data_IF_212224954929
#
_entry.id   IF_212224954929
#
_cell.length_a   1.000
_cell.length_b   1.000
_cell.length_c   1.000
_cell.angle_alpha   90.00
_cell.angle_beta   90.00
_cell.angle_gamma   90.00
#
_symmetry.space_group_name_H-M   'P 1'
#
loop_
_entity.id
_entity.type
_entity.pdbx_description
1 polymer ?
#
# COMPACT_ATOMS: atom_id res chain seq x y z
N UNK A 1 30.60 82.03 73.62
CA UNK A 1 29.21 81.45 74.38
C UNK A 1 27.97 81.26 73.80
N UNK A 2 27.63 79.71 74.13
CA UNK A 2 26.65 79.09 73.33
C UNK A 2 25.58 79.72 74.14
N UNK A 3 24.20 79.50 73.35
CA UNK A 3 23.67 78.46 72.91
C UNK A 3 22.35 78.78 71.62
N UNK A 4 22.45 77.56 70.89
CA UNK A 4 21.18 77.02 70.07
C UNK A 4 20.15 77.92 69.21
N UNK A 5 19.49 78.09 68.63
CA UNK A 5 18.49 78.91 68.02
C UNK A 5 17.90 77.72 67.45
N UNK A 6 16.86 77.04 68.09
CA UNK A 6 15.54 76.30 67.19
C UNK A 6 15.00 76.95 65.57
N UNK A 7 14.86 76.43 64.32
CA UNK A 7 13.67 76.78 63.82
C UNK A 7 13.34 75.79 63.41
N UNK A 8 11.79 75.56 63.71
CA UNK A 8 10.67 74.71 62.82
C UNK A 8 10.28 75.39 61.56
N UNK A 9 10.39 74.44 60.45
CA UNK A 9 9.79 74.58 59.36
C UNK A 9 9.92 73.37 58.75
N UNK A 10 8.25 72.48 58.65
CA UNK A 10 7.83 71.49 57.91
C UNK A 10 8.39 71.30 56.75
N UNK A 11 8.53 70.33 57.00
CA UNK A 11 8.39 69.14 55.68
C UNK A 11 8.24 69.28 53.96
N UNK A 12 8.89 69.27 53.25
CA UNK A 12 8.53 69.11 51.68
C UNK A 12 7.76 67.56 51.53
N UNK A 13 6.72 67.46 51.87
CA UNK A 13 5.76 66.50 51.55
C UNK A 13 6.00 66.26 49.95
N UNK A 14 6.42 67.42 49.57
CA UNK A 14 6.18 67.23 47.96
C UNK A 14 7.09 66.65 47.06
N UNK A 15 8.57 66.26 47.84
CA UNK A 15 9.39 65.49 47.25
C UNK A 15 9.38 64.20 47.46
N UNK A 16 8.54 63.35 48.17
CA UNK A 16 7.99 61.84 48.59
C UNK A 16 6.75 61.48 47.40
N UNK A 17 5.50 62.90 47.11
CA UNK A 17 4.81 62.92 46.25
C UNK A 17 5.61 63.14 44.50
N UNK A 18 6.27 63.09 44.54
CA UNK A 18 7.63 63.39 42.61
C UNK A 18 7.76 61.71 42.89
N UNK A 19 8.68 61.49 44.12
CA UNK A 19 8.90 59.87 44.04
C UNK A 19 7.85 58.53 43.77
N UNK A 20 6.70 59.12 44.39
CA UNK A 20 5.65 58.21 44.60
C UNK A 20 5.12 57.91 43.37
N UNK A 21 4.75 59.05 42.45
CA UNK A 21 4.40 59.13 40.80
C UNK A 21 6.00 58.19 39.82
N UNK A 22 6.87 58.32 40.36
CA UNK A 22 7.67 57.68 39.51
C UNK A 22 8.40 56.27 40.18
N UNK A 23 7.37 55.78 41.07
CA UNK A 23 7.59 54.45 41.76
C UNK A 23 5.90 53.93 41.49
N UNK A 24 5.20 54.79 40.95
CA UNK A 24 3.31 54.35 40.78
C UNK A 24 3.95 52.98 39.52
N UNK A 25 3.55 51.63 39.25
CA UNK A 25 4.16 50.94 38.36
C UNK A 25 3.07 52.02 36.78
N UNK A 26 4.17 52.11 36.08
CA UNK A 26 3.58 52.28 34.64
C UNK A 26 2.69 51.17 34.46
N UNK A 27 1.71 50.47 35.04
CA UNK A 27 0.92 49.91 34.56
C UNK A 27 0.29 50.20 33.53
N UNK A 28 0.25 50.83 32.38
CA UNK A 28 -0.60 51.62 31.53
C UNK A 28 -0.49 49.78 30.65
N UNK A 29 -1.34 49.52 30.37
CA UNK A 29 -1.95 48.72 29.57
C UNK A 29 -1.41 49.09 28.47
N UNK A 30 -0.37 47.92 27.19
CA UNK A 30 0.16 47.74 26.20
C UNK A 30 -1.09 48.77 25.31
N UNK A 31 -2.39 48.04 25.29
CA UNK A 31 -3.63 48.55 24.92
C UNK A 31 -4.45 49.31 25.83
N UNK A 32 -4.73 51.22 25.48
CA UNK A 32 -5.53 51.38 26.43
C UNK A 32 -6.44 52.24 25.60
N UNK A 33 -6.53 52.60 24.25
CA UNK A 33 -7.92 52.72 23.36
C UNK A 33 -9.14 52.08 23.83
N UNK A 34 -10.22 52.95 23.82
CA UNK A 34 -11.60 52.98 23.95
C UNK A 34 -12.05 51.69 23.22
N UNK A 35 -11.69 51.21 22.00
CA UNK A 35 -11.87 50.09 21.04
C UNK A 35 -10.71 49.11 20.79
N UNK A 36 -9.93 48.78 22.07
CA UNK A 36 -8.93 48.05 21.88
C UNK A 36 -7.58 47.66 21.33
N UNK A 37 -7.45 48.99 20.75
CA UNK A 37 -6.29 49.76 20.13
C UNK A 37 -5.16 49.43 20.58
N UNK A 38 -3.96 48.85 20.11
CA UNK A 38 -2.61 48.80 21.21
C UNK A 38 -1.52 49.90 20.20
N UNK A 39 -0.22 50.08 20.61
CA UNK A 39 1.16 50.41 20.02
C UNK A 39 1.47 49.64 18.78
N UNK A 40 1.72 49.73 17.50
CA UNK A 40 2.30 48.47 16.96
C UNK A 40 1.12 48.14 15.93
N UNK A 41 0.33 49.10 15.53
CA UNK A 41 -1.14 48.26 15.29
C UNK A 41 -1.85 47.03 15.46
N UNK A 42 -1.17 47.04 17.04
CA UNK A 42 -2.05 45.94 17.74
C UNK A 42 -3.22 45.75 18.21
N UNK A 43 -4.35 44.93 18.13
CA UNK A 43 -5.45 44.85 18.87
C UNK A 43 -5.92 43.91 19.94
N UNK A 44 -6.26 44.63 21.03
CA UNK A 44 -6.21 43.49 22.11
C UNK A 44 -8.15 43.71 22.73
N UNK A 45 -9.04 42.79 22.90
CA UNK A 45 -10.22 42.62 23.45
C UNK A 45 -10.38 41.63 24.28
N UNK A 46 -10.31 41.51 25.73
CA UNK A 46 -10.93 40.84 26.61
C UNK A 46 -9.52 40.61 27.68
N UNK A 47 -9.88 40.55 28.96
CA UNK A 47 -8.96 40.49 30.39
C UNK A 47 -7.68 39.41 29.75
N UNK A 48 -6.81 40.86 30.13
CA UNK A 48 -4.90 39.51 30.08
C UNK A 48 -4.68 39.81 28.64
N UNK A 49 -5.45 40.65 27.81
CA UNK A 49 -5.21 40.09 26.37
C UNK A 49 -4.00 41.04 26.49
N UNK A 50 -2.89 40.26 25.28
CA UNK A 50 -1.09 41.46 25.11
C UNK A 50 -0.94 42.07 26.54
N UNK A 51 -0.89 41.18 27.65
CA UNK A 51 -0.84 42.54 29.19
C UNK A 51 0.91 42.02 29.29
N UNK A 52 1.82 41.44 28.68
CA UNK A 52 3.18 41.05 28.50
C UNK A 52 3.84 42.24 27.47
N UNK A 53 2.91 42.71 26.94
CA UNK A 53 3.94 43.14 25.37
C UNK A 53 4.71 44.21 25.62
N UNK A 54 5.85 44.47 24.48
CA UNK A 54 6.61 45.13 25.14
C UNK A 54 7.29 45.90 23.96
N UNK A 55 7.55 44.85 22.31
CA UNK A 55 7.54 45.95 21.34
C UNK A 55 7.12 45.02 19.59
N UNK A 56 6.48 44.02 20.30
CA UNK A 56 5.83 43.02 19.07
C UNK A 56 4.94 44.23 18.41
N UNK A 57 4.46 44.04 17.20
CA UNK A 57 3.30 44.86 16.18
C UNK A 57 2.93 43.85 15.42
N UNK A 58 1.57 44.31 15.15
CA UNK A 58 0.57 43.33 13.97
C UNK A 58 0.02 42.64 14.95
N UNK A 59 -0.36 42.27 16.15
CA UNK A 59 -1.11 41.34 16.57
C UNK A 59 -2.91 41.42 16.61
N UNK A 60 -3.60 40.64 16.96
CA UNK A 60 -4.80 40.70 16.85
C UNK A 60 -5.01 39.55 18.13
N UNK A 61 -5.61 39.97 19.27
CA UNK A 61 -6.19 39.40 20.32
C UNK A 61 -7.17 39.69 20.84
N UNK A 62 -8.25 38.42 20.93
CA UNK A 62 -9.68 38.45 21.23
C UNK A 62 -9.95 37.42 22.30
N UNK A 63 -9.86 37.78 23.42
CA UNK A 63 -10.57 36.43 24.70
C UNK A 63 -9.89 36.75 25.63
N UNK A 64 -9.70 36.00 26.62
CA UNK A 64 -9.14 36.15 27.95
C UNK A 64 -8.16 35.57 27.93
N UNK A 65 -7.26 36.04 28.09
CA UNK A 65 -5.32 35.73 28.36
C UNK A 65 -4.97 35.59 26.89
N UNK A 66 -5.69 36.27 25.95
CA UNK A 66 -5.52 35.64 24.26
C UNK A 66 -4.02 36.37 23.89
N UNK A 67 -2.80 35.80 23.73
CA UNK A 67 -1.20 36.01 23.33
C UNK A 67 -1.03 37.23 24.99
N UNK A 68 -1.24 36.47 25.94
CA UNK A 68 -1.31 37.37 27.06
C UNK A 68 0.16 36.80 27.73
N UNK A 69 1.46 36.64 27.23
CA UNK A 69 2.85 36.33 27.79
C UNK A 69 3.39 36.87 26.26
N UNK A 70 2.85 37.35 25.16
CA UNK A 70 3.69 37.59 24.06
C UNK A 70 4.29 38.90 24.29
N UNK A 71 5.58 38.69 24.37
CA UNK A 71 6.68 40.11 24.49
C UNK A 71 7.22 40.94 23.32
N UNK A 72 7.65 40.20 21.97
CA UNK A 72 8.39 40.49 21.10
C UNK A 72 7.65 40.45 19.70
N UNK A 73 6.84 39.19 19.80
CA UNK A 73 6.06 38.85 18.82
C UNK A 73 5.27 39.69 17.90
N UNK A 74 5.52 39.33 16.72
CA UNK A 74 4.70 39.87 15.08
C UNK A 74 3.97 39.18 14.53
N UNK A 75 2.87 40.21 13.92
CA UNK A 75 1.87 39.16 12.77
C UNK A 75 1.18 38.04 13.47
N UNK A 76 0.47 38.13 15.06
CA UNK A 76 -0.05 36.66 15.41
C UNK A 76 -1.16 36.90 16.05
N UNK A 77 -2.52 36.24 14.97
CA UNK A 77 -3.83 36.35 15.42
C UNK A 77 -4.14 35.42 16.45
N UNK A 78 -5.04 35.88 17.73
CA UNK A 78 -5.15 34.71 18.54
C UNK A 78 -6.83 34.96 18.76
N UNK A 79 -7.88 34.40 18.67
CA UNK A 79 -9.54 34.52 18.78
C UNK A 79 -9.45 33.31 20.19
N UNK A 80 -10.50 33.40 20.83
CA UNK A 80 -10.58 32.68 22.08
C UNK A 80 -9.75 32.88 23.17
N UNK A 81 -10.72 32.16 24.27
CA UNK A 81 -9.86 32.10 26.00
C UNK A 81 -8.89 31.40 26.04
N UNK A 82 -7.44 31.78 26.26
CA UNK A 82 -6.43 31.50 26.39
C UNK A 82 -5.61 30.77 24.74
N UNK A 83 -5.82 31.42 23.76
CA UNK A 83 -5.13 31.15 22.58
C UNK A 83 -3.85 32.23 22.53
N UNK A 84 -3.01 31.13 21.93
CA UNK A 84 -1.58 31.27 21.54
C UNK A 84 -0.70 32.03 23.39
N UNK A 85 -1.20 31.23 24.69
CA UNK A 85 -0.99 32.14 25.69
C UNK A 85 0.54 32.41 26.09
N UNK A 86 1.61 31.12 25.92
CA UNK A 86 2.11 30.80 26.19
C UNK A 86 3.57 31.80 25.08
N UNK A 87 3.19 32.34 24.24
CA UNK A 87 4.51 32.82 23.13
C UNK A 87 4.93 33.76 23.69
N UNK A 88 6.24 33.45 23.35
CA UNK A 88 7.08 34.98 23.98
C UNK A 88 7.78 35.52 22.96
N UNK A 89 8.15 34.79 21.90
CA UNK A 89 8.45 35.52 20.50
C UNK A 89 8.60 34.98 18.93
N UNK A 90 6.91 34.26 18.90
CA UNK A 90 6.95 33.75 17.96
C UNK A 90 5.90 34.64 17.02
N UNK A 91 6.05 34.35 15.10
CA UNK A 91 5.66 35.21 14.66
C UNK A 91 4.88 34.27 13.67
N UNK A 92 4.20 35.32 13.24
CA UNK A 92 3.24 34.74 11.90
C UNK A 92 1.97 33.14 12.41
N UNK A 93 1.26 33.60 13.38
CA UNK A 93 0.62 32.32 14.09
C UNK A 93 -0.68 32.55 13.78
N UNK A 94 -2.17 31.99 13.58
CA UNK A 94 -3.24 32.07 13.42
C UNK A 94 -4.19 30.94 14.45
N UNK A 95 -4.36 31.34 15.87
CA UNK A 95 -4.81 30.44 16.56
C UNK A 95 -6.86 31.01 17.01
N UNK A 96 -7.42 30.09 16.76
CA UNK A 96 -9.04 30.76 16.89
C UNK A 96 -9.23 29.18 17.71
N UNK A 97 -9.69 29.36 18.84
CA UNK A 97 -10.40 28.01 19.77
C UNK A 97 -9.92 28.36 21.50
N UNK A 98 -10.81 27.69 22.17
CA UNK A 98 -9.81 27.79 23.54
C UNK A 98 -8.87 26.78 23.54
N UNK A 99 -7.86 27.72 24.34
CA UNK A 99 -6.18 26.94 24.15
C UNK A 99 -5.89 26.50 23.08
N UNK A 100 -5.98 27.33 21.71
CA UNK A 100 -5.39 26.74 20.27
C UNK A 100 -4.23 27.47 20.72
N UNK A 101 -3.42 27.11 20.04
CA UNK A 101 -1.46 27.31 20.39
C UNK A 101 -1.11 27.70 21.58
N UNK A 102 -1.71 26.92 22.94
CA UNK A 102 -1.70 27.41 24.46
C UNK A 102 0.07 27.33 24.74
N UNK A 103 0.83 26.41 24.07
CA UNK A 103 2.33 26.45 24.47
C UNK A 103 2.88 26.43 23.40
N UNK A 104 2.75 27.49 23.16
CA UNK A 104 3.89 27.71 21.37
C UNK A 104 5.07 28.74 21.60
N UNK A 105 6.51 27.53 22.32
CA UNK A 105 7.53 28.41 22.85
C UNK A 105 8.84 28.62 21.79
N UNK A 106 8.45 28.37 20.42
CA UNK A 106 8.96 28.45 19.81
C UNK A 106 8.76 28.71 17.96
N UNK A 107 7.90 27.46 17.93
CA UNK A 107 7.29 27.57 16.50
C UNK A 107 6.40 28.62 15.61
N UNK A 108 6.56 28.84 14.33
CA UNK A 108 6.34 30.41 13.38
C UNK A 108 5.34 29.85 12.84
N UNK A 109 4.14 30.73 11.78
CA UNK A 109 3.91 30.01 10.47
C UNK A 109 2.60 28.91 10.77
N UNK A 110 2.07 28.83 12.13
CA UNK A 110 0.85 27.89 12.39
C UNK A 110 -0.30 28.46 12.22
N UNK A 111 -1.16 27.48 11.54
CA UNK A 111 -2.30 27.88 11.75
C UNK A 111 -3.27 27.04 12.21
N UNK A 112 -3.99 27.09 14.01
CA UNK A 112 -4.76 26.22 14.80
C UNK A 112 -6.32 26.66 14.79
N UNK A 113 -7.20 26.13 14.40
CA UNK A 113 -9.03 25.92 14.80
C UNK A 113 -9.60 24.93 15.17
N UNK A 114 -9.94 24.96 16.27
CA UNK A 114 -10.77 24.13 16.83
C UNK A 114 -10.12 24.64 18.69
N UNK A 115 -10.57 24.47 19.67
CA UNK A 115 -10.70 23.53 20.95
C UNK A 115 -8.89 22.68 21.28
N UNK A 116 -8.37 23.32 22.02
CA UNK A 116 -6.80 22.96 22.18
C UNK A 116 -6.22 22.41 20.62
N UNK A 117 -6.82 23.05 19.38
CA UNK A 117 -6.02 22.50 18.21
C UNK A 117 -3.96 23.05 18.51
N UNK A 118 -2.92 22.33 17.92
CA UNK A 118 -2.08 22.44 18.02
C UNK A 118 -1.98 23.18 20.10
N UNK A 119 -2.20 22.22 21.19
CA UNK A 119 -1.71 23.05 22.46
C UNK A 119 -0.94 23.26 23.07
N UNK A 120 0.12 21.91 21.90
CA UNK A 120 1.59 22.05 23.05
C UNK A 120 2.46 21.77 21.56
N UNK A 121 2.80 22.88 21.23
CA UNK A 121 3.65 23.17 20.23
C UNK A 121 5.39 23.51 20.35
N UNK A 122 5.99 23.09 20.83
CA UNK A 122 7.43 23.19 21.12
C UNK A 122 8.35 24.19 20.16
N UNK A 123 8.56 23.94 19.25
CA UNK A 123 9.12 23.77 18.38
C UNK A 123 9.14 23.63 17.02
N UNK A 124 7.38 22.81 16.65
CA UNK A 124 7.17 23.18 15.11
C UNK A 124 6.93 24.50 14.24
N UNK A 125 7.22 24.72 13.24
CA UNK A 125 6.85 25.40 12.24
C UNK A 125 5.96 24.95 10.63
N UNK A 126 5.28 26.26 10.78
CA UNK A 126 4.59 25.59 9.46
C UNK A 126 2.74 24.69 9.18
N UNK A 127 2.57 24.37 10.59
CA UNK A 127 1.85 23.31 10.82
C UNK A 127 0.07 23.83 10.67
N UNK A 128 -1.04 23.25 9.87
CA UNK A 128 -2.42 23.40 9.78
C UNK A 128 -2.94 22.35 10.35
N UNK A 129 -3.29 23.12 11.60
CA UNK A 129 -4.86 22.32 12.42
C UNK A 129 -5.84 22.70 12.37
N UNK A 130 -6.75 22.00 12.28
CA UNK A 130 -7.98 22.09 11.77
C UNK A 130 -9.15 20.70 12.33
N UNK A 131 -9.63 21.40 13.61
CA UNK A 131 -10.32 19.93 14.81
C UNK A 131 -10.42 20.41 15.85
N UNK A 132 -11.25 20.04 16.68
CA UNK A 132 -10.81 19.41 18.44
C UNK A 132 -9.77 18.58 18.50
N UNK A 133 -8.82 19.37 19.36
CA UNK A 133 -7.52 18.36 19.25
C UNK A 133 -6.53 18.24 18.49
N UNK A 134 -6.76 18.57 17.55
CA UNK A 134 -5.86 18.25 16.45
C UNK A 134 -4.43 18.91 16.27
N UNK A 135 -3.12 18.14 15.97
CA UNK A 135 -1.80 18.19 16.01
C UNK A 135 -1.89 18.57 18.08
N UNK A 136 -2.28 18.07 18.82
CA UNK A 136 -2.70 18.30 20.40
C UNK A 136 -1.26 18.41 20.98
N UNK A 137 -0.84 17.22 21.01
CA UNK A 137 0.95 17.15 21.43
C UNK A 137 1.84 17.03 20.19
N UNK A 138 2.05 18.12 19.43
CA UNK A 138 3.27 18.17 18.32
C UNK A 138 4.92 18.78 19.11
N UNK A 139 5.82 18.63 19.35
CA UNK A 139 7.31 18.65 20.32
C UNK A 139 7.83 19.49 19.43
N UNK A 140 8.56 18.69 17.88
CA UNK A 140 9.18 18.78 17.56
C UNK A 140 8.66 19.77 15.61
N UNK A 141 7.44 18.60 15.09
CA UNK A 141 6.89 18.41 13.86
C UNK A 141 6.70 19.19 12.81
N UNK A 142 7.50 19.49 11.50
CA UNK A 142 7.69 20.51 10.97
C UNK A 142 6.48 20.28 9.60
N UNK A 143 6.07 21.24 9.24
CA UNK A 143 4.95 20.94 7.44
C UNK A 143 3.85 19.97 7.99
N UNK A 144 2.80 19.89 9.03
CA UNK A 144 1.72 18.94 9.28
C UNK A 144 0.58 19.63 8.93
N UNK A 145 -0.11 19.03 8.09
CA UNK A 145 -1.97 19.15 7.97
C UNK A 145 -2.28 18.31 8.68
N UNK A 146 -3.30 18.79 9.93
CA UNK A 146 -4.52 18.06 10.29
C UNK A 146 -5.47 18.71 10.12
N UNK A 147 -6.51 17.76 9.96
CA UNK A 147 -8.10 18.21 9.87
C UNK A 147 -8.90 17.54 10.04
N UNK A 148 -9.73 17.15 11.49
CA UNK A 148 -10.58 16.17 11.87
C UNK A 148 -10.43 15.98 13.91
N UNK A 149 -11.33 15.58 14.09
CA UNK A 149 -11.00 15.22 15.27
C UNK A 149 -9.77 14.47 15.93
N UNK A 150 -8.86 14.90 16.49
CA UNK A 150 -7.90 14.43 17.14
C UNK A 150 -6.64 13.80 16.05
N UNK A 151 -6.85 14.54 14.99
CA UNK A 151 -6.46 14.14 13.74
C UNK A 151 -4.90 14.90 14.05
N UNK A 152 -3.71 13.60 13.65
CA UNK A 152 -1.87 13.78 14.69
C UNK A 152 -1.80 13.84 15.75
N UNK A 153 -3.23 13.57 16.80
CA UNK A 153 -3.39 14.06 17.91
C UNK A 153 -2.25 14.02 19.17
N UNK A 154 -1.45 13.18 18.83
CA UNK A 154 0.07 12.66 19.61
C UNK A 154 1.14 12.19 18.17
N UNK A 155 1.68 13.57 18.00
CA UNK A 155 3.22 13.62 16.67
C UNK A 155 3.84 14.23 17.43
N UNK A 156 5.17 13.40 18.24
CA UNK A 156 5.80 13.44 18.72
C UNK A 156 7.08 14.43 17.84
N UNK A 157 7.64 13.88 17.00
CA UNK A 157 8.77 14.48 15.96
C UNK A 157 8.15 14.46 14.29
N UNK A 158 7.38 13.88 13.99
CA UNK A 158 6.89 13.36 12.58
C UNK A 158 6.90 14.80 11.97
N UNK A 159 7.37 14.55 10.60
CA UNK A 159 7.46 16.13 9.77
C UNK A 159 6.99 15.73 8.40
N UNK A 160 6.04 16.67 7.72
CA UNK A 160 5.82 16.45 6.35
C UNK A 160 4.38 15.65 5.73
N UNK A 161 3.64 15.34 7.22
CA UNK A 161 2.07 14.59 7.21
C UNK A 161 1.29 15.47 6.83
N UNK A 162 0.47 14.75 6.20
CA UNK A 162 -0.83 14.88 5.77
C UNK A 162 -2.12 14.27 6.68
N UNK A 163 -2.79 14.51 7.57
CA UNK A 163 -3.64 13.81 8.16
C UNK A 163 -5.76 14.72 7.80
N UNK A 164 -6.21 13.97 7.71
CA UNK A 164 -7.61 14.36 7.20
C UNK A 164 -8.88 13.00 7.56
N UNK A 165 -9.18 13.64 8.76
CA UNK A 165 -9.98 12.28 8.82
C UNK A 165 -9.88 12.04 10.32
N UNK A 166 -11.18 11.98 11.53
CA UNK A 166 -11.26 11.65 12.70
C UNK A 166 -9.78 10.41 13.26
N UNK A 167 -9.07 10.93 14.16
CA UNK A 167 -8.42 9.85 14.03
C UNK A 167 -6.77 9.55 13.06
N UNK A 168 -7.02 9.80 11.98
CA UNK A 168 -5.78 10.03 10.98
C UNK A 168 -4.41 10.30 11.66
N UNK A 169 -4.04 9.35 11.06
CA UNK A 169 -2.46 9.70 12.02
C UNK A 169 -2.08 10.08 13.41
N UNK A 170 -2.86 9.35 14.42
CA UNK A 170 -3.47 9.61 15.65
C UNK A 170 -2.00 9.42 16.87
N UNK A 171 -1.20 8.39 16.13
CA UNK A 171 -0.15 8.34 16.93
C UNK A 171 1.26 8.06 16.10
N UNK A 172 1.98 9.19 15.81
CA UNK A 172 2.81 8.94 14.54
C UNK A 172 3.72 9.59 14.93
N UNK A 173 5.14 9.03 14.85
CA UNK A 173 6.62 9.60 14.86
C UNK A 173 7.71 9.54 13.42
N UNK A 174 6.51 9.11 12.65
CA UNK A 174 7.21 9.46 11.46
C UNK A 174 6.99 10.06 10.56
N UNK A 175 7.64 10.53 9.09
CA UNK A 175 8.09 11.34 7.81
C UNK A 175 6.93 11.50 6.60
N UNK A 176 6.53 12.44 6.51
CA UNK A 176 5.99 12.14 4.85
C UNK A 176 4.57 11.31 4.73
N UNK A 177 4.01 11.18 5.53
CA UNK A 177 3.14 10.11 5.43
C UNK A 177 1.46 11.05 4.35
N UNK A 178 0.74 10.08 4.19
CA UNK A 178 -0.61 11.01 3.90
C UNK A 178 -1.75 10.17 4.32
N UNK A 179 -2.57 10.70 5.05
CA UNK A 179 -3.49 9.42 5.80
C UNK A 179 -5.07 10.52 5.40
N UNK A 180 -5.64 10.06 4.71
CA UNK A 180 -7.06 10.19 4.47
C UNK A 180 -8.37 9.38 5.24
N UNK A 181 -9.15 9.71 5.73
CA UNK A 181 -9.93 8.55 6.05
C UNK A 181 -9.85 8.71 7.74
N UNK A 182 -11.42 8.28 8.26
CA UNK A 182 -11.25 8.01 9.54
C UNK A 182 -10.11 6.76 9.95
N UNK A 183 -9.76 6.80 11.13
CA UNK A 183 -8.25 5.71 11.53
C UNK A 183 -7.34 5.50 10.73
N UNK A 184 -7.36 6.14 9.61
CA UNK A 184 -6.45 5.81 8.34
C UNK A 184 -4.96 6.23 9.05
N UNK A 185 -3.72 5.08 8.81
CA UNK A 185 -2.42 5.08 9.49
C UNK A 185 -2.96 5.77 11.51
N UNK A 186 -3.38 4.95 11.98
CA UNK A 186 -4.12 5.28 13.56
C UNK A 186 -3.00 5.68 14.19
N UNK A 187 -2.02 4.22 13.73
CA UNK A 187 -1.00 4.05 15.01
C UNK A 187 0.47 3.86 13.82
N UNK A 188 1.22 4.60 13.63
CA UNK A 188 2.30 4.85 12.94
C UNK A 188 3.59 5.20 13.64
N UNK A 189 4.35 3.63 13.93
CA UNK A 189 5.72 4.26 14.86
C UNK A 189 6.86 4.61 14.11
N UNK A 190 7.20 4.33 13.02
CA UNK A 190 8.17 3.58 12.32
C UNK A 190 8.07 3.58 10.96
N UNK A 191 6.76 3.74 10.20
CA UNK A 191 6.88 4.08 8.57
C UNK A 191 6.80 5.52 7.89
N UNK A 192 7.74 5.80 7.58
CA UNK A 192 7.45 7.04 6.71
C UNK A 192 6.91 6.74 5.38
N UNK A 193 6.67 7.89 4.92
CA UNK A 193 6.21 7.79 2.80
C UNK A 193 5.16 6.88 3.00
N UNK A 194 4.20 6.61 4.13
CA UNK A 194 2.82 6.15 3.71
C UNK A 194 1.68 6.67 2.90
N UNK A 195 0.92 6.46 2.35
CA UNK A 195 -0.32 7.05 1.27
C UNK A 195 -1.38 5.79 1.88
N UNK A 196 -2.43 5.95 2.71
CA UNK A 196 -3.44 5.74 3.33
C UNK A 196 -4.46 6.61 2.96
N UNK A 197 -5.39 5.53 2.14
CA UNK A 197 -6.81 6.24 2.13
C UNK A 197 -7.54 5.71 2.23
N UNK A 198 -8.85 5.83 2.93
CA UNK A 198 -9.71 5.08 3.35
C UNK A 198 -10.19 4.78 5.01
N UNK A 199 -11.58 4.15 5.47
CA UNK A 199 -11.48 4.21 6.96
C UNK A 199 -10.65 2.79 7.27
N UNK A 200 -10.08 2.99 8.17
CA UNK A 200 -8.72 2.08 8.78
C UNK A 200 -7.94 1.65 7.67
N UNK A 201 -7.95 2.40 6.57
CA UNK A 201 -6.39 1.61 5.50
C UNK A 201 -5.25 2.25 6.43
N UNK A 202 -4.38 0.85 6.56
CA UNK A 202 -2.94 0.79 6.88
C UNK A 202 -3.07 1.10 8.56
N UNK A 203 -4.18 0.72 9.67
CA UNK A 203 -4.31 1.26 10.67
C UNK A 203 -3.49 1.00 10.93
N UNK A 204 -2.37 0.21 11.64
CA UNK A 204 -1.29 -0.25 11.89
C UNK A 204 -0.19 -0.25 11.01
N UNK A 205 0.45 0.39 11.29
CA UNK A 205 1.63 0.65 10.79
C UNK A 205 3.47 0.82 11.54
N UNK A 206 3.83 0.25 12.21
CA UNK A 206 5.32 0.41 13.49
C UNK A 206 4.59 -0.96 14.30
N UNK A 207 5.99 -1.06 14.75
CA UNK A 207 6.93 -2.29 15.65
C UNK A 207 5.50 -2.38 16.99
N UNK A 208 5.02 -3.50 16.78
CA UNK A 208 4.97 -4.52 17.88
C UNK A 208 6.19 -4.70 18.80
N UNK A 209 5.82 -3.92 20.10
CA UNK A 209 6.73 -3.90 21.05
C UNK A 209 7.41 -5.15 21.39
N UNK A 210 7.47 -5.98 20.86
CA UNK A 210 7.90 -7.55 21.48
C UNK A 210 8.89 -8.16 20.04
N UNK A 211 9.20 -7.11 19.52
CA UNK A 211 10.34 -8.45 19.20
C UNK A 211 11.84 -7.26 18.91
N UNK A 212 12.74 -7.64 19.88
CA UNK A 212 13.97 -6.43 19.64
C UNK A 212 14.82 -7.97 19.38
N UNK A 213 14.77 -8.17 17.85
CA UNK A 213 15.38 -9.07 16.73
C UNK A 213 15.90 -7.97 16.24
N UNK A 214 17.27 -7.11 16.98
CA UNK A 214 18.74 -6.68 16.91
C UNK A 214 19.02 -7.69 15.21
N UNK A 215 18.71 -7.06 14.00
CA UNK A 215 19.47 -7.50 12.90
C UNK A 215 19.12 -6.91 11.34
N UNK A 216 17.80 -6.52 11.11
CA UNK A 216 17.53 -6.18 9.74
C UNK A 216 16.66 -5.05 9.80
N UNK A 217 17.10 -3.79 9.87
CA UNK A 217 16.39 -2.43 10.06
C UNK A 217 16.86 -1.43 9.14
N UNK A 218 16.23 -1.96 7.74
CA UNK A 218 16.42 -1.30 6.80
C UNK A 218 14.85 -1.23 5.84
N UNK A 219 13.27 -1.29 6.21
CA UNK A 219 12.88 -1.13 5.43
C UNK A 219 11.01 -1.33 6.41
N UNK A 220 11.25 -1.14 7.83
CA UNK A 220 9.87 -1.43 8.55
C UNK A 220 8.77 -0.45 8.44
N UNK A 221 8.59 -0.75 7.52
CA UNK A 221 6.38 -0.47 7.16
C UNK A 221 6.51 1.00 6.30
N UNK A 222 7.91 1.47 5.44
CA UNK A 222 7.87 2.34 4.28
C UNK A 222 7.26 1.97 3.12
N UNK A 223 6.78 3.06 2.52
CA UNK A 223 6.77 3.10 1.43
C UNK A 223 5.52 2.07 0.95
N UNK A 224 4.46 1.95 1.97
CA UNK A 224 3.40 1.28 1.23
C UNK A 224 1.92 2.32 0.82
N UNK A 225 1.10 1.89 -0.19
CA UNK A 225 0.06 2.83 -0.48
C UNK A 225 -1.06 1.77 -0.26
N UNK A 226 -2.13 2.37 0.40
CA UNK A 226 -3.77 1.83 0.72
C UNK A 226 -4.48 2.41 0.49
N UNK A 227 -4.92 1.99 -0.44
CA UNK A 227 -6.59 2.66 -1.24
C UNK A 227 -7.78 1.96 -0.77
N UNK A 228 -8.41 2.76 -0.34
CA UNK A 228 -9.73 1.58 -0.05
C UNK A 228 -10.13 0.87 1.71
N UNK A 229 -11.38 0.72 1.99
CA UNK A 229 -12.00 0.73 3.42
C UNK A 229 -10.99 -0.60 3.70
N UNK A 230 -10.16 -0.47 4.84
CA UNK A 230 -9.30 -1.70 5.07
C UNK A 230 -8.10 -2.30 4.55
N UNK A 231 -7.89 -1.65 3.66
CA UNK A 231 -6.44 -1.68 2.65
C UNK A 231 -5.65 -1.96 3.35
N UNK A 232 -4.70 -3.11 3.47
CA UNK A 232 -3.66 -3.49 4.32
C UNK A 232 -3.51 -3.01 5.81
N UNK A 233 -5.10 -3.05 5.94
CA UNK A 233 -5.39 -3.32 7.82
C UNK A 233 -4.84 -4.55 8.77
N UNK A 234 -3.62 -5.12 8.39
CA UNK A 234 -3.34 -6.21 8.67
C UNK A 234 -3.41 -5.90 10.36
N UNK A 235 -3.40 -6.94 11.33
CA UNK A 235 -3.29 -6.64 12.58
C UNK A 235 -2.10 -6.52 13.31
N UNK A 236 -0.81 -6.77 12.40
CA UNK A 236 0.56 -6.99 12.67
C UNK A 236 1.67 -5.80 11.77
N UNK A 237 2.90 -5.78 11.82
CA UNK A 237 3.57 -4.97 11.06
C UNK A 237 3.81 -5.58 9.50
N UNK A 238 3.53 -4.68 9.21
CA UNK A 238 3.45 -4.63 7.12
C UNK A 238 5.00 -4.10 7.08
N UNK A 239 6.05 -5.07 6.45
CA UNK A 239 7.18 -4.22 5.69
C UNK A 239 6.84 -3.84 5.21
N UNK A 240 8.13 -3.08 3.98
CA UNK A 240 7.38 -2.08 3.05
C UNK A 240 7.48 -2.06 1.70
N UNK A 241 6.82 -1.49 1.18
CA UNK A 241 6.98 -1.37 -0.43
C UNK A 241 5.66 -2.08 -0.91
N UNK A 242 4.63 -2.39 -0.21
CA UNK A 242 3.20 -2.58 -0.89
C UNK A 242 2.20 -1.54 -1.23
N UNK A 243 2.08 -1.95 -2.59
CA UNK A 243 0.55 -1.63 -3.05
C UNK A 243 -0.65 -1.98 -2.80
N UNK A 244 -1.44 -1.65 -2.11
CA UNK A 244 -2.72 -2.12 -2.58
C UNK A 244 -4.74 -1.34 -2.44
N UNK A 245 -4.80 -1.61 -3.87
CA UNK A 245 -6.03 -0.88 -3.98
C UNK A 245 -7.37 -1.51 -4.35
N UNK A 246 -7.88 -0.96 -3.27
CA UNK A 246 -8.74 -1.88 -2.79
C UNK A 246 -9.80 -2.20 -1.82
N UNK A 247 -11.27 -2.29 -1.74
CA UNK A 247 -11.69 -2.66 0.12
C UNK A 247 -11.03 -4.25 0.32
N UNK A 248 -10.43 -3.75 1.58
CA UNK A 248 -9.55 -5.41 2.03
C UNK A 248 -8.49 -5.89 1.00
N UNK A 249 -7.78 -5.29 0.54
CA UNK A 249 -6.75 -5.87 -0.13
C UNK A 249 -5.43 -5.69 0.75
N UNK A 250 -4.43 -7.22 0.30
CA UNK A 250 -3.99 -7.09 1.55
C UNK A 250 -4.16 -7.08 3.13
N UNK A 251 -5.52 -7.33 3.13
CA UNK A 251 -5.87 -7.11 4.64
C UNK A 251 -5.48 -8.44 5.67
N UNK A 252 -4.86 -8.89 5.13
CA UNK A 252 -3.95 -10.46 6.55
C UNK A 252 -2.80 -10.29 5.87
N UNK A 253 -1.91 -9.21 5.21
CA UNK A 253 -0.40 -9.53 5.32
C UNK A 253 0.47 -9.22 6.70
N UNK A 254 1.29 -10.18 7.32
CA UNK A 254 1.33 -10.01 8.55
C UNK A 254 2.95 -9.75 8.41
N UNK A 255 3.83 -9.91 7.49
CA UNK A 255 5.02 -9.73 6.64
C UNK A 255 5.63 -9.61 5.58
N UNK A 256 5.99 -9.33 4.80
CA UNK A 256 6.33 -9.39 3.26
C UNK A 256 5.97 -7.74 2.76
N UNK A 257 7.33 -7.78 1.67
CA UNK A 257 7.42 -6.73 0.80
C UNK A 257 7.12 -7.09 -0.57
N UNK A 258 7.37 -5.79 -1.29
CA UNK A 258 7.08 -5.48 -2.85
C UNK A 258 5.88 -6.60 -3.74
N UNK A 259 4.64 -5.94 -2.75
CA UNK A 259 3.23 -6.55 -3.27
C UNK A 259 2.48 -5.61 -3.76
N UNK A 260 1.68 -6.06 -5.04
CA UNK A 260 0.56 -5.33 -5.52
C UNK A 260 -0.55 -6.18 -5.60
N UNK A 261 -1.75 -5.19 -4.67
CA UNK A 261 -2.72 -6.20 -5.22
C UNK A 261 -3.65 -4.97 -5.39
N UNK A 262 -4.62 -5.07 -6.52
CA UNK A 262 -5.10 -4.26 -6.83
C UNK A 262 -6.56 -5.21 -7.00
N UNK A 263 -7.47 -4.90 -6.22
CA UNK A 263 -9.30 -5.12 -6.63
C UNK A 263 -9.74 -5.51 -5.39
N UNK A 264 -11.01 -5.94 -5.16
CA UNK A 264 -11.60 -6.34 -3.67
C UNK A 264 -10.75 -7.15 -3.37
N UNK A 265 -10.64 -7.59 -1.83
CA UNK A 265 -9.58 -8.75 -1.36
C UNK A 265 -8.84 -9.48 -2.60
N UNK A 266 -7.99 -8.49 -3.31
CA UNK A 266 -6.94 -9.12 -4.24
C UNK A 266 -6.00 -9.41 -2.95
N UNK A 267 -5.14 -10.56 -3.17
CA UNK A 267 -3.71 -10.99 -2.17
C UNK A 267 -4.53 -10.75 -0.74
N UNK A 268 -5.79 -11.12 -0.42
CA UNK A 268 -6.36 -11.16 1.05
C UNK A 268 -5.88 -12.45 1.30
N UNK A 269 -4.49 -12.06 2.42
CA UNK A 269 -4.19 -13.46 2.70
C UNK A 269 -4.66 -14.34 3.87
N UNK A 270 -4.53 -15.36 4.62
CA UNK A 270 -4.93 -16.01 5.13
C UNK A 270 -4.52 -15.84 6.32
N UNK A 271 -5.51 -15.43 7.63
CA UNK A 271 -5.61 -14.92 8.84
C UNK A 271 -4.75 -16.10 9.64
N UNK A 272 -3.79 -15.68 10.18
CA UNK A 272 -2.30 -16.82 11.04
C UNK A 272 -3.69 -17.78 11.77
N UNK A 273 -3.61 -19.43 11.22
CA UNK A 273 -4.13 -20.05 12.16
C UNK A 273 -3.57 -20.43 12.94
N UNK A 274 -2.45 -20.42 14.06
CA UNK A 274 -2.58 -20.02 15.36
C UNK A 274 -1.70 -19.27 15.92
N UNK A 275 -1.75 -18.83 17.18
CA UNK A 275 -0.83 -18.03 17.86
C UNK A 275 0.61 -17.84 17.43
N UNK A 276 1.39 -17.07 16.67
CA UNK A 276 2.52 -16.72 16.81
C UNK A 276 2.97 -17.72 14.97
N UNK A 277 2.06 -18.11 14.32
CA UNK A 277 2.28 -18.02 12.97
C UNK A 277 2.66 -16.86 11.77
N UNK A 278 3.28 -16.40 11.66
CA UNK A 278 3.34 -15.30 10.61
C UNK A 278 3.22 -15.53 9.12
N UNK A 279 2.34 -14.87 8.97
CA UNK A 279 1.78 -14.60 7.46
C UNK A 279 2.87 -13.79 6.25
N UNK A 280 4.25 -14.76 6.21
CA UNK A 280 4.97 -13.42 5.07
C UNK A 280 4.42 -14.34 4.10
N UNK A 281 4.60 -12.82 2.61
CA UNK A 281 4.97 -13.49 1.64
C UNK A 281 5.40 -12.26 0.62
N UNK A 282 6.04 -12.22 -0.43
CA UNK A 282 6.53 -11.21 -0.92
C UNK A 282 6.47 -11.13 -2.18
N UNK A 283 6.83 -10.04 -2.92
CA UNK A 283 6.99 -10.04 -4.65
C UNK A 283 5.74 -11.10 -5.42
N UNK A 284 4.95 -10.98 -4.89
CA UNK A 284 3.38 -11.44 -5.52
C UNK A 284 2.74 -10.02 -6.44
N UNK A 285 2.00 -10.31 -7.37
CA UNK A 285 1.27 -9.25 -8.12
C UNK A 285 -0.07 -9.39 -8.25
N UNK A 286 -1.26 -9.14 -7.44
CA UNK A 286 -2.61 -9.79 -7.89
C UNK A 286 -3.49 -8.55 -8.46
N UNK A 287 -3.58 -8.73 -9.68
CA UNK A 287 -4.70 -7.75 -10.46
C UNK A 287 -6.44 -8.63 -10.73
N UNK A 288 -7.61 -8.11 -9.72
CA UNK A 288 -8.81 -8.49 -10.13
C UNK A 288 -9.29 -8.87 -8.57
N UNK A 289 -10.55 -9.21 -8.79
CA UNK A 289 -11.14 -9.22 -7.38
C UNK A 289 -10.84 -10.53 -6.85
N UNK A 290 -10.21 -11.32 -5.63
CA UNK A 290 -9.79 -11.94 -5.53
C UNK A 290 -8.88 -12.72 -5.77
N UNK A 291 -7.97 -12.31 -6.88
CA UNK A 291 -6.75 -12.45 -7.07
C UNK A 291 -5.67 -12.86 -6.52
N UNK A 292 -5.28 -14.06 -6.21
CA UNK A 292 -4.39 -14.39 -5.16
C UNK A 292 -5.05 -14.45 -3.34
N UNK A 293 -6.18 -14.46 -3.47
CA UNK A 293 -6.58 -14.73 -2.17
C UNK A 293 -6.20 -16.05 -1.42
N UNK A 294 -5.78 -16.15 -0.27
CA UNK A 294 -5.40 -16.86 0.62
C UNK A 294 -4.13 -17.50 0.17
N UNK A 295 -3.45 -16.74 -0.40
CA UNK A 295 -1.70 -16.70 -0.16
C UNK A 295 -1.04 -16.58 0.39
N UNK A 296 0.12 -17.41 0.24
CA UNK A 296 0.85 -17.91 1.52
C UNK A 296 2.38 -18.23 0.44
N UNK A 297 2.37 -17.93 -0.69
CA UNK A 297 3.52 -18.23 -1.51
C UNK A 297 4.28 -16.86 -2.03
N UNK A 298 5.01 -16.94 -2.29
CA UNK A 298 6.18 -16.06 -3.26
C UNK A 298 6.58 -15.33 -4.32
N UNK A 299 6.54 -14.37 -5.17
CA UNK A 299 6.71 -14.38 -6.39
C UNK A 299 5.33 -14.53 -7.30
N UNK A 300 4.64 -14.58 -7.35
CA UNK A 300 3.38 -14.99 -8.09
C UNK A 300 2.80 -13.77 -8.91
N UNK A 301 2.79 -13.66 -9.94
CA UNK A 301 1.45 -13.17 -10.78
C UNK A 301 0.36 -13.40 -10.77
N UNK A 302 -1.03 -13.09 -10.23
CA UNK A 302 -2.18 -13.14 -10.71
C UNK A 302 -3.31 -12.19 -11.12
N UNK A 303 -3.39 -12.10 -12.50
CA UNK A 303 -4.25 -10.97 -13.41
C UNK A 303 -5.80 -12.10 -13.83
N UNK A 304 -6.55 -11.36 -13.30
CA UNK A 304 -7.83 -11.73 -13.43
C UNK A 304 -8.84 -11.94 -12.46
N UNK A 305 -10.24 -12.09 -12.04
CA UNK A 305 -10.80 -12.42 -11.51
C UNK A 305 -10.62 -13.85 -10.62
N UNK A 306 -10.52 -13.92 -9.08
CA UNK A 306 -9.54 -15.52 -8.93
C UNK A 306 -9.18 -15.86 -9.46
N UNK A 307 -7.96 -15.41 -10.17
CA UNK A 307 -6.48 -15.74 -10.68
C UNK A 307 -5.82 -16.41 -9.20
N UNK A 308 -5.42 -17.71 -9.50
CA UNK A 308 -4.19 -18.08 -8.21
C UNK A 308 -5.05 -18.19 -6.73
N UNK A 309 -6.49 -18.24 -6.78
CA UNK A 309 -7.11 -18.60 -5.43
C UNK A 309 -6.71 -19.59 -4.77
N UNK A 310 -6.60 -19.70 -3.55
CA UNK A 310 -5.99 -20.33 -2.57
C UNK A 310 -4.69 -21.06 -2.63
N UNK A 311 -3.45 -19.88 -3.73
CA UNK A 311 -2.41 -20.48 -3.56
C UNK A 311 -1.14 -20.81 -2.09
N UNK A 312 -1.62 -21.81 -1.35
CA UNK A 312 -0.55 -21.48 -0.04
C UNK A 312 0.37 -21.71 -0.15
N UNK A 313 1.41 -22.80 -0.84
CA UNK A 313 2.85 -22.67 -0.76
C UNK A 313 3.54 -22.71 -2.13
N UNK A 314 2.60 -22.25 -3.23
CA UNK A 314 3.48 -22.59 -4.64
C UNK A 314 3.99 -21.00 -4.86
N UNK A 315 5.19 -20.89 -5.36
CA UNK A 315 6.19 -19.89 -5.79
C UNK A 315 6.06 -20.07 -7.44
N UNK A 316 6.67 -18.60 -8.09
CA UNK A 316 6.65 -18.21 -8.96
C UNK A 316 5.70 -18.61 -10.49
N UNK A 317 4.23 -18.47 -10.06
CA UNK A 317 3.62 -19.17 -10.60
C UNK A 317 2.48 -18.00 -11.33
N UNK A 318 2.86 -18.12 -12.60
CA UNK A 318 2.12 -16.56 -13.62
C UNK A 318 0.69 -17.63 -13.94
N UNK A 319 -0.27 -16.35 -13.83
CA UNK A 319 -1.69 -16.80 -14.42
C UNK A 319 -2.76 -15.48 -14.82
N UNK A 320 -2.88 -15.58 -15.84
CA UNK A 320 -3.62 -14.95 -16.83
C UNK A 320 -4.65 -15.19 -17.26
N UNK A 321 -6.28 -14.02 -16.48
CA UNK A 321 -7.53 -15.04 -16.89
C UNK A 321 -8.24 -15.21 -15.67
N UNK A 322 -9.43 -14.83 -16.25
CA UNK A 322 -10.63 -15.73 -14.41
C UNK A 322 -10.87 -16.76 -14.34
N UNK A 323 -10.13 -17.31 -12.71
CA UNK A 323 -9.71 -18.31 -12.38
C UNK A 323 -8.59 -18.87 -13.22
N UNK A 324 -7.64 -18.61 -13.89
CA UNK A 324 -6.50 -18.67 -14.02
C UNK A 324 -5.73 -19.33 -12.81
N UNK A 325 -5.04 -20.77 -13.27
CA UNK A 325 -4.02 -21.47 -12.07
C UNK A 325 -4.93 -22.10 -10.46
N UNK A 326 -6.16 -21.78 -10.70
CA UNK A 326 -7.02 -22.65 -9.34
C UNK A 326 -7.17 -24.17 -10.68
N UNK A 327 -7.65 -24.84 -9.43
CA UNK A 327 -7.02 -25.16 -7.85
C UNK A 327 -5.44 -25.14 -7.46
N UNK A 328 -4.81 -24.61 -8.68
CA UNK A 328 -3.02 -24.93 -7.59
C UNK A 328 -2.81 -24.41 -5.97
N UNK A 329 -2.53 -25.06 -5.23
CA UNK A 329 -2.30 -24.50 -4.06
C UNK A 329 -0.88 -24.82 -3.03
N UNK A 330 -0.35 -25.81 -4.17
CA UNK A 330 1.51 -26.03 -3.48
C UNK A 330 2.44 -26.11 -4.60
N UNK A 331 2.15 -25.91 -5.72
CA UNK A 331 2.64 -26.12 -6.79
C UNK A 331 3.62 -24.95 -7.23
N UNK A 332 4.44 -24.66 -8.02
CA UNK A 332 5.91 -23.76 -8.13
C UNK A 332 5.73 -23.75 -9.69
N UNK A 333 6.43 -22.73 -10.70
CA UNK A 333 7.16 -22.42 -11.82
C UNK A 333 6.31 -22.73 -12.71
N UNK A 334 5.03 -22.65 -12.84
CA UNK A 334 3.47 -23.02 -13.74
C UNK A 334 3.31 -21.78 -14.70
N UNK A 335 3.19 -21.70 -15.54
CA UNK A 335 2.31 -20.94 -16.31
C UNK A 335 1.11 -21.11 -16.81
N UNK A 336 0.08 -20.45 -16.32
CA UNK A 336 -1.47 -20.25 -17.01
C UNK A 336 -2.06 -18.88 -17.52
N UNK A 337 -2.28 -19.34 -18.88
CA UNK A 337 -3.16 -18.26 -19.78
C UNK A 337 -4.69 -18.79 -20.06
N UNK A 338 -5.39 -18.49 -19.30
CA UNK A 338 -6.52 -18.66 -19.50
C UNK A 338 -7.00 -19.97 -18.63
N UNK A 339 -6.18 -20.23 -18.61
CA UNK A 339 -6.14 -22.15 -18.43
C UNK A 339 -5.82 -22.79 -16.52
N UNK A 340 -6.77 -23.92 -16.10
CA UNK A 340 -6.30 -24.26 -15.01
C UNK A 340 -4.96 -24.78 -14.50
N UNK A 341 -5.05 -25.09 -13.75
CA UNK A 341 -3.85 -26.37 -12.85
C UNK A 341 -4.70 -27.86 -13.09
N UNK A 342 -3.86 -28.76 -13.30
CA UNK A 342 -4.29 -29.89 -13.69
C UNK A 342 -4.68 -30.67 -12.03
N UNK A 343 -3.83 -30.36 -11.10
CA UNK A 343 -3.57 -30.46 -9.57
C UNK A 343 -3.32 -28.99 -9.12
N UNK A 344 -3.01 -29.84 -7.72
CA UNK A 344 -3.18 -28.80 -6.69
C UNK A 344 -1.25 -28.84 -6.38
N UNK A 345 -0.83 -29.75 -6.97
CA UNK A 345 0.82 -29.47 -6.65
C UNK A 345 1.44 -29.79 -8.23
N UNK A 346 0.43 -29.62 -9.06
CA UNK A 346 1.38 -29.49 -10.49
C UNK A 346 2.55 -28.46 -10.31
N UNK A 347 3.87 -28.91 -10.88
CA UNK A 347 4.93 -28.42 -10.89
C UNK A 347 5.42 -27.91 -12.51
N UNK A 348 6.12 -27.29 -12.69
CA UNK A 348 6.50 -26.54 -14.27
C UNK A 348 6.05 -26.91 -14.97
N UNK A 349 4.82 -26.37 -15.13
CA UNK A 349 3.91 -26.85 -16.65
C UNK A 349 3.78 -25.61 -16.79
N UNK A 350 3.31 -25.03 -18.66
CA UNK A 350 2.50 -24.37 -19.28
C UNK A 350 1.43 -24.72 -19.62
N UNK A 351 0.29 -23.89 -19.59
CA UNK A 351 -0.67 -24.26 -20.19
C UNK A 351 -1.45 -22.82 -20.57
N UNK A 352 -1.81 -23.24 -22.14
CA UNK A 352 -2.37 -21.69 -22.47
C UNK A 352 -3.91 -22.30 -23.16
N UNK A 353 -5.03 -21.78 -23.22
CA UNK A 353 -6.13 -21.99 -23.26
C UNK A 353 -7.41 -22.23 -22.38
N UNK A 354 -8.72 -22.13 -22.63
CA UNK A 354 -9.43 -22.49 -21.53
C UNK A 354 -10.23 -23.47 -20.90
N UNK A 355 -10.66 -23.76 -20.29
CA UNK A 355 -11.73 -25.05 -19.89
C UNK A 355 -13.02 -24.76 -20.53
N UNK A 356 -12.85 -23.66 -21.10
CA UNK A 356 -14.06 -23.58 -21.93
C UNK A 356 -14.34 -24.60 -23.04
N UNK A 357 -15.06 -25.69 -22.72
CA UNK A 357 -14.90 -26.68 -24.44
C UNK A 357 -15.25 -25.77 -26.02
N UNK A 358 -15.57 -24.75 -25.85
CA UNK A 358 -16.13 -24.40 -27.24
C UNK A 358 -14.42 -23.60 -27.79
N UNK A 359 -13.83 -23.41 -26.89
CA UNK A 359 -12.73 -22.89 -27.33
C UNK A 359 -11.42 -23.72 -28.19
N UNK A 360 -11.75 -24.12 -28.91
CA UNK A 360 -11.15 -25.51 -29.20
C UNK A 360 -9.87 -25.88 -30.86
N UNK A 361 -9.61 -23.86 -31.21
CA UNK A 361 -8.74 -24.16 -31.83
C UNK A 361 -7.72 -22.93 -31.22
N UNK A 362 -5.84 -23.34 -31.55
CA UNK A 362 -5.16 -22.22 -31.33
C UNK A 362 -4.49 -21.35 -33.14
N UNK A 363 -4.85 -20.33 -33.03
CA UNK A 363 -4.35 -19.60 -33.77
C UNK A 363 -2.74 -18.77 -33.43
N UNK A 364 -1.63 -19.14 -33.85
CA UNK A 364 -0.16 -18.33 -33.65
C UNK A 364 0.19 -17.55 -34.55
N UNK A 365 -0.46 -16.15 -34.81
CA UNK A 365 -0.08 -15.41 -36.17
C UNK A 365 1.48 -15.19 -36.00
N UNK A 366 2.12 -14.78 -37.24
CA UNK A 366 3.00 -14.39 -37.75
C UNK A 366 4.31 -15.69 -38.26
N UNK A 367 3.89 -16.41 -38.05
CA UNK A 367 4.75 -18.06 -37.63
C UNK A 367 4.81 -18.58 -40.03
N UNK A 368 3.19 -18.68 -39.97
CA UNK A 368 2.91 -19.07 -41.40
C UNK A 368 3.64 -18.85 -42.53
N UNK A 369 4.19 -19.78 -43.18
CA UNK A 369 5.04 -19.23 -44.15
C UNK A 369 6.87 -19.12 -44.05
N UNK A 370 7.03 -19.19 -42.88
CA UNK A 370 8.26 -18.65 -42.06
C UNK A 370 8.77 -20.53 -42.04
N UNK A 371 10.32 -20.28 -43.22
CA UNK A 371 10.98 -21.57 -42.74
C UNK A 371 11.98 -21.39 -41.75
N UNK A 372 11.85 -22.49 -41.17
CA UNK A 372 12.58 -23.12 -39.85
C UNK A 372 13.66 -24.51 -39.98
N UNK A 373 14.54 -24.32 -39.41
CA UNK A 373 15.20 -25.79 -39.22
C UNK A 373 15.56 -26.24 -37.87
N UNK A 374 14.95 -27.50 -37.86
CA UNK A 374 14.70 -27.99 -36.33
C UNK A 374 13.84 -29.48 -36.62
N UNK A 375 14.02 -29.97 -35.17
CA UNK A 375 13.00 -31.50 -35.10
C UNK A 375 11.38 -31.15 -35.26
N UNK A 376 10.96 -31.92 -35.52
CA UNK A 376 8.85 -31.94 -36.06
C UNK A 376 8.08 -31.42 -34.27
N UNK A 377 7.14 -31.02 -34.25
CA UNK A 377 7.05 -30.72 -32.50
C UNK A 377 5.68 -31.66 -32.94
N UNK A 378 5.41 -32.48 -31.86
CA UNK A 378 4.33 -33.21 -32.07
C UNK A 378 3.33 -32.85 -30.69
N UNK A 379 1.94 -32.92 -31.01
CA UNK A 379 0.93 -33.10 -29.54
C UNK A 379 0.50 -34.49 -29.37
N UNK A 380 0.61 -34.65 -28.53
CA UNK A 380 0.21 -35.79 -27.70
C UNK A 380 -1.52 -35.58 -27.27
N UNK A 381 -1.68 -36.91 -27.07
CA UNK A 381 -3.24 -36.79 -26.42
C UNK A 381 -3.68 -36.36 -25.34
N UNK A 382 -2.91 -35.81 -24.62
CA UNK A 382 -2.93 -35.03 -23.60
C UNK A 382 -3.15 -33.72 -24.23
N UNK A 383 -2.88 -32.90 -25.52
CA UNK A 383 -2.35 -31.97 -25.54
C UNK A 383 -1.51 -30.95 -25.42
N UNK A 384 -0.35 -31.87 -25.14
CA UNK A 384 1.01 -31.54 -24.57
C UNK A 384 2.01 -31.97 -26.28
N UNK A 385 2.40 -30.56 -26.04
CA UNK A 385 3.46 -30.49 -27.22
C UNK A 385 4.93 -30.43 -26.72
N UNK A 386 5.95 -31.78 -27.79
CA UNK A 386 6.88 -32.21 -27.50
C UNK A 386 7.82 -32.26 -28.96
N UNK A 387 8.90 -33.00 -28.56
CA UNK A 387 9.38 -33.73 -29.95
C UNK A 387 9.61 -35.38 -29.54
N UNK A 388 9.78 -35.95 -30.99
CA UNK A 388 10.00 -37.75 -30.90
C UNK A 388 11.67 -37.97 -30.40
N UNK A 389 11.63 -38.35 -29.31
CA UNK A 389 13.26 -39.42 -29.04
C UNK A 389 13.38 -40.59 -29.55
N UNK A 390 14.52 -40.78 -30.39
CA UNK A 390 15.00 -42.34 -31.26
C UNK A 390 16.10 -42.78 -30.62
N UNK A 391 16.75 -41.73 -30.01
CA UNK A 391 17.88 -42.47 -29.58
C UNK A 391 17.97 -43.59 -28.71
N UNK A 392 19.40 -44.61 -28.81
CA UNK A 392 18.99 -45.78 -28.30
C UNK A 392 18.69 -46.26 -26.59
N UNK A 393 19.44 -44.97 -26.11
CA UNK A 393 19.13 -44.61 -24.50
C UNK A 393 18.09 -44.39 -24.16
N UNK A 394 17.30 -43.79 -24.84
CA UNK A 394 15.35 -43.89 -24.77
C UNK A 394 14.96 -45.29 -24.79
N UNK A 395 15.63 -46.24 -25.46
CA UNK A 395 14.65 -47.01 -25.99
C UNK A 395 15.46 -48.31 -25.29
N UNK A 396 14.16 -49.72 -24.83
CA UNK A 396 14.45 -50.95 -25.14
C UNK A 396 14.43 -51.95 -25.47
N UNK A 397 14.85 -52.93 -25.45
CA UNK A 397 14.08 -54.37 -26.36
C UNK A 397 14.62 -53.98 -27.69
N UNK A 398 15.75 -53.78 -28.31
CA UNK A 398 15.60 -53.71 -29.99
C UNK A 398 16.17 -54.39 -30.09
N UNK A 399 15.45 -55.42 -31.23
CA UNK A 399 15.34 -56.14 -32.25
C UNK A 399 15.22 -56.13 -33.37
N UNK A 400 15.77 -56.80 -34.21
CA UNK A 400 15.16 -56.96 -35.57
C UNK A 400 13.81 -56.95 -35.78
N UNK A 401 13.48 -56.48 -36.62
CA UNK A 401 11.55 -56.83 -37.13
C UNK A 401 11.02 -57.91 -37.83
N UNK A 402 12.14 -58.48 -38.62
CA UNK A 402 12.01 -59.75 -39.55
C UNK A 402 10.60 -59.68 -39.94
N UNK A 403 10.15 -60.74 -39.95
CA UNK A 403 8.50 -60.76 -40.98
C UNK A 403 7.17 -59.67 -40.37
N UNK A 404 7.46 -59.40 -39.03
CA UNK A 404 7.18 -58.46 -38.75
C UNK A 404 6.34 -57.54 -39.29
N UNK A 405 7.49 -56.78 -39.92
CA UNK A 405 7.31 -55.51 -40.96
C UNK A 405 6.45 -56.03 -42.61
N UNK A 406 6.17 -57.36 -42.80
CA UNK A 406 5.71 -57.62 -43.80
C UNK A 406 4.22 -57.60 -43.59
N UNK A 407 3.49 -57.35 -42.34
CA UNK A 407 2.06 -57.21 -42.14
C UNK A 407 1.74 -55.92 -42.41
N UNK A 408 3.02 -54.62 -43.14
CA UNK A 408 2.38 -53.85 -43.50
C UNK A 408 1.59 -54.18 -45.26
N UNK A 409 2.39 -55.00 -45.95
CA UNK A 409 2.30 -55.17 -47.43
C UNK A 409 0.27 -55.80 -47.27
N UNK A 410 -0.32 -55.89 -46.20
CA UNK A 410 -1.53 -56.09 -46.71
C UNK A 410 -2.34 -55.05 -46.73
N UNK A 411 -1.67 -53.51 -46.00
CA UNK A 411 -1.96 -52.67 -45.70
C UNK A 411 -2.79 -51.93 -47.57
N UNK A 412 -3.85 -51.02 -47.71
CA UNK A 412 -4.87 -50.97 -48.73
C UNK A 412 -4.60 -49.20 -48.98
N UNK A 413 -3.71 -48.69 -49.35
CA UNK A 413 -3.52 -47.42 -49.88
C UNK A 413 -5.13 -47.05 -50.33
N UNK A 414 -5.58 -45.81 -49.98
CA UNK A 414 -6.60 -45.08 -50.24
C UNK A 414 -6.40 -43.60 -50.48
N UNK A 415 -7.33 -42.71 -51.99
CA UNK A 415 -7.13 -41.73 -52.17
C UNK A 415 -8.61 -41.09 -51.47
N UNK A 416 -8.29 -39.64 -50.41
CA UNK A 416 -9.63 -39.14 -50.04
C UNK A 416 -9.57 -37.51 -50.06
N UNK A 417 -10.56 -37.28 -49.04
CA UNK A 417 -11.01 -35.72 -49.31
C UNK A 417 -11.36 -35.64 -47.79
N UNK A 418 -10.90 -34.51 -46.63
CA UNK A 418 -11.53 -34.30 -45.77
C UNK A 418 -13.10 -34.09 -45.68
N UNK A 419 -14.34 -34.36 -45.05
CA UNK A 419 -14.93 -34.16 -45.33
C UNK A 419 -15.22 -31.96 -44.50
N UNK A 420 -14.42 -31.72 -43.95
CA UNK A 420 -14.30 -30.25 -43.65
C UNK A 420 -13.83 -28.99 -44.18
N UNK A 421 -12.84 -29.98 -45.27
CA UNK A 421 -12.22 -29.34 -46.29
C UNK A 421 -12.89 -28.57 -47.73
N UNK A 422 -13.27 -27.40 -47.32
CA UNK A 422 -14.24 -26.69 -48.36
C UNK A 422 -13.31 -26.34 -49.47
N UNK A 423 -12.22 -26.95 -50.09
CA UNK A 423 -11.22 -26.83 -50.87
C UNK A 423 -11.42 -27.99 -51.39
N UNK A 424 -11.82 -29.16 -51.60
CA UNK A 424 -11.38 -30.47 -51.75
C UNK A 424 -10.81 -30.78 -52.51
N UNK A 425 -9.39 -30.55 -51.69
CA UNK A 425 -8.29 -31.31 -51.92
C UNK A 425 -7.83 -32.40 -52.07
N UNK A 426 -7.78 -33.47 -53.10
CA UNK A 426 -7.08 -34.57 -53.18
C UNK A 426 -5.82 -35.25 -52.37
N UNK A 427 -6.30 -36.22 -51.33
CA UNK A 427 -5.00 -36.68 -50.32
C UNK A 427 -5.16 -38.05 -50.32
N UNK A 428 -3.48 -38.86 -50.33
CA UNK A 428 -3.43 -39.79 -50.30
C UNK A 428 -3.01 -40.51 -48.93
N UNK A 429 -3.68 -41.35 -48.73
CA UNK A 429 -3.28 -42.13 -47.18
C UNK A 429 -4.10 -43.64 -46.79
N UNK A 430 -4.45 -43.69 -45.46
CA UNK A 430 -4.71 -45.07 -45.10
C UNK A 430 -6.23 -44.81 -44.21
N UNK A 431 -7.32 -45.78 -44.35
CA UNK A 431 -8.09 -45.97 -43.40
C UNK A 431 -7.92 -46.54 -42.32
N UNK A 432 -7.77 -45.79 -40.95
CA UNK A 432 -7.75 -46.37 -39.48
C UNK A 432 -7.88 -47.92 -39.23
N UNK A 433 -9.06 -47.60 -39.03
CA UNK A 433 -9.96 -48.52 -38.94
C UNK A 433 -9.84 -50.11 -39.98
N UNK A 434 -9.19 -50.16 -40.91
CA UNK A 434 -8.76 -51.03 -41.71
C UNK A 434 -6.67 -51.34 -41.34
N UNK A 435 -6.40 -50.70 -40.90
CA UNK A 435 -5.04 -50.58 -40.46
C UNK A 435 -5.24 -51.67 -39.09
N UNK A 436 -6.06 -51.42 -38.01
CA UNK A 436 -6.04 -51.70 -37.01
C UNK A 436 -6.67 -53.26 -37.22
N UNK A 437 -7.22 -53.66 -38.21
CA UNK A 437 -7.64 -55.10 -38.49
C UNK A 437 -6.11 -55.67 -38.82
N UNK A 438 -5.21 -55.03 -39.56
CA UNK A 438 -3.97 -55.65 -39.97
C UNK A 438 -3.01 -55.58 -39.13
N UNK A 439 -3.14 -54.51 -38.61
CA UNK A 439 -2.10 -54.40 -36.81
C UNK A 439 -2.71 -53.66 -36.25
N UNK A 440 -3.26 -53.46 -34.46
CA UNK A 440 -3.49 -52.69 -33.82
C UNK A 440 -2.85 -52.09 -33.41
N UNK A 441 -1.30 -52.14 -33.68
CA UNK A 441 -0.23 -51.11 -32.92
C UNK A 441 -0.63 -50.00 -33.62
N UNK A 442 -0.18 -50.22 -34.75
CA UNK A 442 -0.33 -48.95 -36.08
C UNK A 442 -1.33 -47.91 -35.82
N UNK A 443 -2.09 -47.84 -35.00
CA UNK A 443 -2.94 -46.84 -35.08
C UNK A 443 -3.12 -45.83 -33.58
N UNK A 444 -3.20 -44.78 -33.52
CA UNK A 444 -3.41 -44.08 -32.59
C UNK A 444 -4.65 -43.77 -31.80
N UNK A 445 -5.26 -44.37 -30.87
CA UNK A 445 -6.63 -44.56 -30.24
C UNK A 445 -6.37 -42.90 -29.54
N UNK A 446 -8.19 -42.10 -29.37
CA UNK A 446 -8.41 -40.92 -28.43
C UNK A 446 -8.81 -41.38 -27.03
N UNK A 447 -8.79 -40.39 -26.08
CA UNK A 447 -9.38 -40.37 -24.66
C UNK A 447 -10.23 -41.74 -24.45
N UNK A 448 -11.11 -41.70 -25.26
CA UNK A 448 -12.41 -43.08 -25.14
C UNK A 448 -11.81 -43.96 -25.83
N UNK A 449 -10.86 -44.31 -26.22
CA UNK A 449 -10.47 -45.45 -26.82
C UNK A 449 -10.53 -45.78 -28.30
N UNK A 450 -10.97 -45.09 -28.71
CA UNK A 450 -11.69 -44.92 -29.84
C UNK A 450 -10.51 -45.17 -31.22
N UNK A 451 -10.87 -46.12 -32.54
CA UNK A 451 -9.97 -45.25 -33.29
C UNK A 451 -9.52 -44.29 -33.89
N UNK A 452 -8.60 -43.48 -33.52
CA UNK A 452 -8.42 -41.78 -34.38
C UNK A 452 -7.75 -41.85 -35.73
N UNK A 453 -6.32 -42.65 -35.27
CA UNK A 453 -5.37 -42.13 -36.74
C UNK A 453 -4.37 -43.41 -36.73
N UNK A 454 -3.96 -43.36 -38.02
CA UNK A 454 -2.59 -44.05 -38.01
C UNK A 454 -0.82 -43.53 -37.75
N UNK A 455 -0.48 -44.33 -37.36
CA UNK A 455 0.99 -43.95 -36.83
C UNK A 455 1.81 -44.00 -37.99
N UNK A 456 1.62 -42.89 -39.04
CA UNK A 456 2.06 -42.91 -40.30
C UNK A 456 3.83 -43.32 -40.66
N UNK A 457 4.57 -42.17 -39.28
CA UNK A 457 6.08 -42.84 -39.27
C UNK A 457 6.38 -43.96 -38.87
N UNK A 458 5.83 -45.12 -38.15
CA UNK A 458 5.97 -46.54 -37.43
C UNK A 458 5.40 -46.72 -39.23
N UNK A 459 4.92 -46.35 -39.92
CA UNK A 459 3.93 -47.51 -40.86
C UNK A 459 5.56 -47.18 -41.87
N UNK A 460 6.04 -46.05 -42.05
CA UNK A 460 7.13 -45.22 -42.98
C UNK A 460 8.03 -46.13 -42.82
N UNK A 461 8.62 -46.26 -41.32
CA UNK A 461 9.67 -46.77 -40.67
C UNK A 461 9.95 -48.48 -41.21
N UNK A 462 8.55 -49.31 -40.81
CA UNK A 462 8.19 -50.59 -41.05
C UNK A 462 8.40 -50.91 -43.17
N UNK A 463 8.44 -49.76 -43.68
CA UNK A 463 8.55 -49.81 -45.17
C UNK A 463 10.00 -50.22 -45.80
N UNK A 464 11.18 -50.05 -44.77
CA UNK A 464 12.42 -49.83 -44.89
C UNK A 464 12.95 -51.43 -44.47
#
# INVERSE_FOLDING_TARGET
>A
MNPLIQLRKTTPVFLIALASFALSPLARAACGKPDGGCDGRNTAEGDGALSHLQTGIQNTANGFEALSMNTIGNFNTAVGAGALHQTVSAEFNTATGFQALLKNTGGFFNTATGAGALHENIGGFANTATGLNALRENQTGNHNTATGDSALGRNTDGSENTANGAGALFLNTADNNTAIGVNALYHNTTGGDNTAIGHSALNKNGEDLITDRVGDHDSISDDNTAIGAGALSALNNIDGNNTACGVGALSHLEHGENNTAIGHSALDGVPPRRPGEEVAFSDNTAVGVSALQNNSGGSNTAVGKEALLNNTTGDDNIALGAGAGGPLMTGSQNIYIGSTAKAANENFKIRIGSLNPTLVNTFIIGISGTPVVGDTVVVNIDGQLGTEMSAARFKKEIRPMDKTSEAILALKPVSFQYKSDSKATQRFGLIAEDVAKVNPDLVVRDRKGEIYSVRYEAVNAMLL
#
